data_IF_160752375950
#
_entry.id   IF_160752375950
#
_cell.length_a   1.000
_cell.length_b   1.000
_cell.length_c   1.000
_cell.angle_alpha   90.00
_cell.angle_beta   90.00
_cell.angle_gamma   90.00
#
_symmetry.space_group_name_H-M   'P 1'
#
loop_
_entity.id
_entity.type
_entity.pdbx_description
1 polymer ?
#
# COMPACT_ATOMS: atom_id res chain seq x y z
N UNK A 1 22.46 -3.84 -20.73
CA UNK A 1 22.30 -2.00 -20.28
C UNK A 1 21.86 -1.47 -19.82
N UNK A 2 20.66 -3.07 -19.24
CA UNK A 2 20.14 -2.14 -17.16
C UNK A 2 20.37 -2.06 -16.69
N UNK A 3 21.72 -2.55 -16.33
CA UNK A 3 22.34 -2.53 -15.27
C UNK A 3 22.59 -1.06 -14.54
N UNK A 4 22.96 0.09 -15.57
CA UNK A 4 23.40 1.53 -14.89
C UNK A 4 22.24 1.75 -14.83
N UNK A 5 21.42 1.75 -16.00
CA UNK A 5 20.01 3.10 -15.31
C UNK A 5 19.17 2.44 -14.51
N UNK A 6 19.56 1.34 -13.72
CA UNK A 6 18.67 0.89 -12.57
C UNK A 6 19.57 1.53 -11.33
N UNK A 7 20.88 1.79 -11.30
CA UNK A 7 21.83 1.73 -10.78
C UNK A 7 21.81 4.15 -10.43
N UNK A 8 21.89 4.09 -11.45
CA UNK A 8 21.74 5.90 -11.35
C UNK A 8 20.13 6.21 -10.80
N UNK A 9 19.12 5.22 -10.80
CA UNK A 9 17.46 5.44 -10.49
C UNK A 9 17.32 5.09 -9.28
N UNK A 10 18.52 4.05 -8.89
CA UNK A 10 18.62 4.26 -7.35
C UNK A 10 19.47 4.77 -6.43
N UNK A 11 20.42 5.25 -6.63
CA UNK A 11 21.40 6.39 -6.22
C UNK A 11 20.28 7.48 -6.19
N UNK A 12 19.54 7.79 -7.30
CA UNK A 12 19.16 9.13 -6.91
C UNK A 12 18.19 9.05 -6.06
N UNK A 13 17.65 8.07 -5.93
CA UNK A 13 16.87 8.03 -4.45
C UNK A 13 17.21 8.20 -3.34
N UNK A 14 18.47 7.49 -2.95
CA UNK A 14 18.80 7.54 -1.39
C UNK A 14 19.19 9.00 -1.60
N UNK A 15 19.74 9.79 -2.67
CA UNK A 15 20.36 11.17 -2.43
C UNK A 15 19.20 12.36 -2.70
N UNK A 16 18.20 11.75 -3.30
CA UNK A 16 16.98 13.09 -2.88
C UNK A 16 16.96 13.94 -1.69
N UNK A 17 16.10 12.91 -0.30
CA UNK A 17 16.21 13.70 0.58
C UNK A 17 17.36 14.74 0.91
N UNK A 18 18.74 14.08 0.86
CA UNK A 18 20.06 14.56 0.76
C UNK A 18 20.05 16.07 0.40
N UNK A 19 19.65 16.52 -0.76
CA UNK A 19 19.15 17.45 -1.77
C UNK A 19 18.25 18.66 -1.05
N UNK A 20 17.83 17.89 -0.68
CA UNK A 20 16.47 19.02 0.03
C UNK A 20 16.83 20.23 0.59
N UNK A 21 17.92 19.59 2.14
CA UNK A 21 18.30 20.09 2.78
C UNK A 21 19.41 21.54 2.06
N UNK A 22 20.44 21.31 1.43
CA UNK A 22 20.92 21.99 0.99
C UNK A 22 20.04 23.23 -0.27
N UNK A 23 19.16 22.63 -0.95
CA UNK A 23 18.63 23.50 -1.38
C UNK A 23 17.74 24.46 -0.71
N UNK A 24 16.96 24.16 0.29
CA UNK A 24 16.28 25.10 1.39
C UNK A 24 17.44 26.21 2.01
N UNK A 25 18.90 25.80 2.40
CA UNK A 25 19.70 26.12 2.74
C UNK A 25 20.06 27.57 1.83
N UNK A 26 20.03 26.91 0.70
CA UNK A 26 20.62 27.82 -0.75
C UNK A 26 18.96 29.03 -0.96
N UNK A 27 18.10 28.75 -0.85
CA UNK A 27 16.92 29.36 -0.60
C UNK A 27 16.91 30.55 0.40
N UNK A 28 17.28 29.82 1.11
CA UNK A 28 17.45 30.70 2.83
C UNK A 28 18.63 31.87 2.83
N UNK A 29 19.26 31.68 2.19
CA UNK A 29 20.65 32.62 2.08
C UNK A 29 20.40 33.80 0.84
N UNK A 30 19.55 32.83 -0.30
CA UNK A 30 19.39 33.72 -1.37
C UNK A 30 18.12 34.72 -0.96
N UNK A 31 17.30 34.43 -0.49
CA UNK A 31 15.76 35.29 0.12
C UNK A 31 16.88 36.71 1.06
N UNK A 32 17.67 35.86 2.46
CA UNK A 32 18.69 37.16 3.13
C UNK A 32 19.06 37.46 2.58
N UNK A 33 20.30 37.46 1.32
CA UNK A 33 20.82 38.06 0.95
C UNK A 33 20.02 39.36 -0.33
N UNK A 34 18.92 38.76 -0.75
CA UNK A 34 18.31 39.67 -1.68
C UNK A 34 17.67 40.98 -0.62
N UNK A 35 16.96 40.67 0.16
CA UNK A 35 16.70 41.71 1.35
C UNK A 35 17.55 42.41 2.34
N UNK A 36 19.10 41.63 2.32
CA UNK A 36 19.58 42.92 2.57
C UNK A 36 20.69 44.07 1.69
N UNK A 37 20.33 42.89 0.08
CA UNK A 37 20.84 43.83 -1.27
C UNK A 37 19.54 45.17 -1.59
N UNK A 38 18.49 44.97 -1.28
CA UNK A 38 17.42 45.94 -1.52
C UNK A 38 17.50 47.04 -0.17
N UNK A 39 18.11 47.08 1.16
CA UNK A 39 18.10 47.72 2.34
C UNK A 39 19.53 48.85 2.25
N UNK A 40 20.96 47.80 1.92
CA UNK A 40 22.13 48.73 1.46
C UNK A 40 22.95 48.37 -0.61
N UNK A 41 22.04 49.44 -0.91
CA UNK A 41 22.36 48.68 -2.09
C UNK A 41 24.24 49.42 -2.80
N UNK A 42 24.59 50.54 -2.01
CA UNK A 42 25.85 51.36 -1.59
C UNK A 42 26.81 50.09 -1.17
N UNK A 43 27.02 48.85 -1.23
CA UNK A 43 28.04 48.30 -0.80
C UNK A 43 28.25 46.80 -1.75
N UNK A 44 26.71 46.54 -2.23
CA UNK A 44 26.62 45.06 -2.85
C UNK A 44 26.91 44.87 -4.29
N UNK A 45 27.92 44.69 -4.40
CA UNK A 45 28.57 44.23 -5.91
C UNK A 45 28.19 43.08 -6.42
N UNK A 46 27.49 41.95 -5.22
CA UNK A 46 26.97 40.49 -6.26
C UNK A 46 25.84 40.49 -6.59
N UNK A 47 24.95 41.30 -6.96
CA UNK A 47 23.41 41.57 -6.99
C UNK A 47 23.00 40.30 -8.16
N UNK A 48 24.14 40.27 -9.12
CA UNK A 48 23.65 39.70 -10.37
C UNK A 48 23.70 37.92 -10.08
N UNK A 49 24.41 37.33 -9.35
CA UNK A 49 25.06 36.35 -8.51
C UNK A 49 23.87 35.93 -7.78
N UNK A 50 23.60 36.90 -6.68
CA UNK A 50 22.17 36.52 -5.91
C UNK A 50 20.95 36.44 -6.66
N UNK A 51 20.92 37.20 -7.58
CA UNK A 51 19.35 36.70 -8.82
C UNK A 51 19.39 35.44 -9.24
N UNK A 52 20.90 35.29 -9.41
CA UNK A 52 20.80 33.60 -10.51
C UNK A 52 20.35 33.07 -9.67
N UNK A 53 20.66 32.29 -8.15
CA UNK A 53 20.58 31.94 -6.74
C UNK A 53 19.44 31.93 -6.97
N UNK A 54 18.36 32.71 -6.48
CA UNK A 54 16.82 33.15 -6.32
C UNK A 54 16.15 32.40 -7.56
N UNK A 55 16.55 32.73 -8.90
CA UNK A 55 15.83 31.69 -9.76
C UNK A 55 15.97 30.55 -10.07
N UNK A 56 17.69 30.09 -9.74
CA UNK A 56 17.67 28.55 -9.84
C UNK A 56 16.60 27.87 -8.61
N UNK A 57 16.90 28.30 -7.54
CA UNK A 57 15.93 28.21 -6.34
C UNK A 57 15.25 28.18 -6.54
N UNK A 58 13.77 28.68 -7.25
CA UNK A 58 12.74 28.90 -7.77
C UNK A 58 12.32 27.69 -8.48
N UNK A 59 12.84 27.26 -9.46
CA UNK A 59 12.72 26.29 -10.27
C UNK A 59 13.22 24.34 -9.90
N UNK A 60 14.70 24.79 -9.07
CA UNK A 60 14.81 23.29 -9.04
C UNK A 60 14.00 22.68 -7.63
N UNK A 61 13.18 23.66 -6.41
CA UNK A 61 13.03 23.33 -5.29
C UNK A 61 11.05 22.56 -5.94
N UNK A 62 10.71 23.38 -6.51
CA UNK A 62 8.56 22.76 -6.89
C UNK A 62 9.66 21.22 -7.81
N UNK A 63 10.56 21.53 -8.75
CA UNK A 63 10.94 20.08 -9.35
C UNK A 63 10.83 19.43 -8.59
N UNK A 64 12.07 19.75 -7.79
CA UNK A 64 12.56 18.13 -6.59
C UNK A 64 11.15 17.57 -5.61
N UNK A 65 9.84 18.60 -5.02
CA UNK A 65 9.22 18.20 -4.30
C UNK A 65 7.83 17.39 -5.69
N UNK A 66 7.54 17.73 -6.55
CA UNK A 66 6.75 17.46 -7.73
C UNK A 66 7.12 15.81 -8.46
N UNK A 67 9.11 15.62 -8.27
CA UNK A 67 9.18 14.71 -8.43
C UNK A 67 9.54 13.58 -7.03
N UNK A 68 9.45 14.19 -5.65
CA UNK A 68 9.74 13.42 -4.53
C UNK A 68 7.84 12.81 -4.37
N UNK A 69 7.33 13.83 -4.93
CA UNK A 69 5.78 13.55 -4.40
C UNK A 69 5.32 12.28 -5.24
N UNK A 70 5.81 12.20 -6.59
CA UNK A 70 5.45 11.25 -7.47
C UNK A 70 6.12 9.85 -7.17
N UNK A 71 7.00 9.75 -6.89
CA UNK A 71 7.92 8.69 -6.01
C UNK A 71 7.09 8.16 -5.05
N UNK A 72 6.81 9.06 -3.96
CA UNK A 72 6.04 8.19 -2.67
C UNK A 72 4.93 7.91 -3.14
N UNK A 73 3.93 8.73 -4.16
CA UNK A 73 2.91 8.29 -4.09
C UNK A 73 3.08 6.37 -4.48
N UNK A 74 4.33 6.18 -6.38
CA UNK A 74 4.00 5.33 -6.96
C UNK A 74 5.05 4.03 -5.83
N UNK A 75 5.72 4.48 -4.67
CA UNK A 75 6.12 3.26 -3.87
C UNK A 75 4.92 3.03 -2.85
N UNK A 76 4.20 3.67 -2.54
CA UNK A 76 2.78 3.61 -1.90
C UNK A 76 2.01 2.41 -2.71
N UNK A 77 2.07 3.03 -3.87
CA UNK A 77 0.67 1.97 -4.52
C UNK A 77 1.41 0.92 -4.99
N UNK A 78 2.81 0.43 -5.41
CA UNK A 78 3.83 -0.64 -5.61
C UNK A 78 3.42 -1.37 -4.08
N UNK A 79 3.50 -1.09 -2.65
CA UNK A 79 3.77 -2.12 -2.02
C UNK A 79 2.04 -1.96 -1.85
N UNK A 80 1.30 -1.36 -1.92
CA UNK A 80 -0.25 -2.12 -1.63
C UNK A 80 -0.09 -2.87 -2.80
N UNK A 81 0.00 -3.09 -4.22
CA UNK A 81 -0.48 -3.82 -4.74
C UNK A 81 0.30 -5.22 -4.60
N UNK A 82 1.31 -4.98 -4.06
CA UNK A 82 2.39 -6.16 -3.40
C UNK A 82 1.79 -7.28 -2.54
N UNK A 83 1.76 -6.12 -1.23
CA UNK A 83 0.45 -6.50 -0.23
C UNK A 83 -0.72 -6.79 -0.24
N UNK A 84 -1.66 -6.73 -1.49
CA UNK A 84 -2.67 -7.66 -2.05
C UNK A 84 -2.46 -9.04 -2.74
N UNK A 85 -1.21 -9.02 -3.67
CA UNK A 85 -0.79 -10.17 -4.21
C UNK A 85 -0.53 -11.05 -3.02
N UNK A 86 0.04 -10.80 -2.16
CA UNK A 86 0.98 -11.47 -0.90
C UNK A 86 -0.01 -12.31 -0.42
N UNK A 87 -1.81 -11.21 -0.27
CA UNK A 87 -2.77 -11.81 0.73
C UNK A 87 -3.62 -13.21 -0.13
N UNK A 88 -3.27 -12.21 -1.42
CA UNK A 88 -4.69 -13.42 -2.11
C UNK A 88 -3.70 -14.70 -2.18
N UNK A 89 -2.24 -14.82 -2.61
CA UNK A 89 -1.90 -16.30 -2.65
C UNK A 89 -2.16 -16.89 -1.28
N UNK A 90 -2.00 -16.18 -0.02
CA UNK A 90 -2.33 -16.78 1.33
C UNK A 90 -3.74 -17.52 1.46
N UNK A 91 -4.54 -16.53 0.88
CA UNK A 91 -6.47 -17.13 0.75
C UNK A 91 -6.23 -18.47 -0.01
N UNK A 92 -5.74 -18.34 -0.77
CA UNK A 92 -5.70 -19.71 -1.99
C UNK A 92 -5.38 -20.59 -1.27
N UNK A 93 -3.95 -20.56 -0.84
CA UNK A 93 -3.00 -21.77 0.10
C UNK A 93 -3.99 -22.29 1.04
N UNK A 94 -4.83 -21.04 1.72
CA UNK A 94 -5.88 -21.36 3.00
C UNK A 94 -6.92 -22.05 2.44
N UNK A 95 -7.32 -21.80 1.26
CA UNK A 95 -8.50 -22.56 0.26
C UNK A 95 -8.51 -24.05 0.25
N UNK A 96 -6.98 -23.62 0.15
CA UNK A 96 -6.41 -25.53 -0.83
C UNK A 96 -6.30 -26.24 0.94
N UNK A 97 -6.03 -25.62 2.07
CA UNK A 97 -6.26 -26.40 2.60
C UNK A 97 -7.35 -26.85 3.48
N UNK A 98 -8.27 -26.37 3.63
CA UNK A 98 -10.25 -26.43 3.69
C UNK A 98 -10.47 -27.25 2.68
N UNK A 99 -10.15 -27.39 1.77
CA UNK A 99 -10.41 -28.08 0.46
C UNK A 99 -9.97 -29.73 0.71
N UNK A 100 -8.78 -29.61 1.07
CA UNK A 100 -7.88 -31.01 1.43
C UNK A 100 -8.89 -31.45 2.61
N UNK A 101 -8.93 -30.90 3.80
CA UNK A 101 -9.79 -31.15 4.77
C UNK A 101 -11.74 -31.95 4.69
N UNK A 102 -11.67 -30.91 3.33
CA UNK A 102 -13.32 -31.35 3.42
C UNK A 102 -13.22 -32.66 2.77
N UNK A 103 -11.86 -32.90 2.17
CA UNK A 103 -12.08 -34.44 1.02
C UNK A 103 -11.59 -35.07 1.51
N UNK A 104 -11.43 -35.08 3.07
CA UNK A 104 -10.49 -36.30 3.87
C UNK A 104 -11.91 -36.44 5.03
N UNK A 105 -12.69 -35.25 5.28
CA UNK A 105 -13.59 -35.18 6.81
C UNK A 105 -14.74 -35.25 5.65
N UNK A 106 -15.38 -35.09 5.07
CA UNK A 106 -16.57 -34.63 4.38
C UNK A 106 -17.21 -33.66 5.15
N UNK A 107 -16.50 -32.50 5.83
CA UNK A 107 -17.35 -31.34 6.27
C UNK A 107 -16.18 -30.66 6.43
N UNK A 108 -16.60 -29.19 6.46
CA UNK A 108 -15.79 -27.78 6.55
C UNK A 108 -15.51 -27.69 7.65
N UNK A 109 -14.20 -26.96 8.27
CA UNK A 109 -13.87 -26.79 9.26
C UNK A 109 -14.19 -25.88 10.36
N UNK A 110 -14.04 -25.66 11.64
CA UNK A 110 -14.86 -24.38 11.77
C UNK A 110 -14.49 -23.21 11.93
N UNK A 111 -15.50 -21.91 12.08
CA UNK A 111 -15.18 -20.36 11.70
C UNK A 111 -14.03 -20.34 12.12
N UNK A 112 -13.43 -21.03 13.30
CA UNK A 112 -11.61 -20.40 14.36
C UNK A 112 -11.01 -21.27 13.61
N UNK A 113 -10.94 -21.93 12.41
CA UNK A 113 -10.15 -23.16 11.90
C UNK A 113 -9.19 -23.85 12.62
N UNK A 114 -9.68 -23.96 13.65
CA UNK A 114 -8.47 -24.99 14.96
C UNK A 114 -8.62 -26.26 14.61
N UNK A 115 -9.14 -26.99 13.71
CA UNK A 115 -8.58 -28.40 13.03
C UNK A 115 -7.74 -28.05 12.14
N UNK A 116 -7.54 -26.90 11.42
CA UNK A 116 -6.53 -26.88 10.65
C UNK A 116 -5.27 -26.27 11.58
N UNK A 117 -5.53 -25.82 12.15
CA UNK A 117 -4.32 -25.37 13.44
C UNK A 117 -3.75 -26.72 13.90
N UNK A 118 -4.59 -27.38 14.31
CA UNK A 118 -3.83 -28.76 15.17
C UNK A 118 -3.15 -29.62 13.60
N UNK A 119 -3.54 -29.53 12.68
CA UNK A 119 -3.20 -30.21 11.59
C UNK A 119 -2.01 -29.36 11.19
N UNK A 120 -1.10 -28.45 11.49
CA UNK A 120 -0.10 -27.94 11.03
C UNK A 120 -0.58 -26.44 10.47
N UNK A 121 -1.35 -26.49 10.03
CA UNK A 121 -1.18 -25.17 9.40
C UNK A 121 -0.43 -23.71 9.71
N UNK A 122 0.50 -23.61 9.36
CA UNK A 122 1.06 -22.26 9.52
C UNK A 122 0.34 -21.11 9.94
N UNK A 123 0.88 -20.22 11.27
CA UNK A 123 0.33 -19.17 11.88
C UNK A 123 -0.36 -17.80 10.65
N UNK A 124 1.01 -17.83 9.55
CA UNK A 124 1.03 -16.76 8.36
C UNK A 124 -0.20 -17.16 7.50
N UNK A 125 -0.45 -18.02 7.49
CA UNK A 125 -1.88 -18.25 6.28
C UNK A 125 -3.27 -18.07 7.25
N UNK A 126 -3.21 -17.79 8.36
CA UNK A 126 -4.52 -16.85 8.69
C UNK A 126 -4.34 -15.72 8.89
N UNK A 127 -3.39 -14.78 8.48
CA UNK A 127 -3.04 -13.20 8.27
C UNK A 127 -2.79 -13.09 6.88
N UNK A 128 -3.36 -11.85 6.68
CA UNK A 128 -2.94 -11.42 5.39
C UNK A 128 -1.63 -10.53 5.53
N UNK A 129 -0.97 -10.31 4.61
CA UNK A 129 -0.03 -9.47 4.02
C UNK A 129 0.09 -8.29 4.92
N UNK A 130 -0.49 -7.45 5.38
CA UNK A 130 -1.12 -6.56 6.81
C UNK A 130 -0.62 -6.34 7.65
N UNK A 131 -0.92 -8.29 8.34
CA UNK A 131 -0.72 -9.10 9.43
C UNK A 131 -2.29 -8.84 9.97
N UNK A 132 -3.23 -8.89 9.45
CA UNK A 132 -4.79 -8.62 9.74
C UNK A 132 -5.48 -10.21 9.94
N UNK A 133 -6.20 -10.64 10.34
CA UNK A 133 -6.67 -11.81 10.77
C UNK A 133 -7.97 -12.02 9.43
N UNK A 134 -7.83 -13.09 8.96
CA UNK A 134 -8.76 -13.12 7.87
C UNK A 134 -9.87 -14.07 8.28
N UNK A 135 -11.02 -13.43 8.29
CA UNK A 135 -12.55 -14.05 8.36
C UNK A 135 -12.83 -15.12 6.86
N UNK A 136 -13.04 -16.33 8.12
CA UNK A 136 -13.48 -17.34 7.01
C UNK A 136 -15.06 -17.55 7.46
N UNK A 137 -15.97 -18.09 6.87
CA UNK A 137 -17.31 -18.07 7.33
C UNK A 137 -17.79 -19.35 6.22
N UNK A 138 -18.20 -19.94 6.97
CA UNK A 138 -18.64 -21.87 6.17
C UNK A 138 -20.21 -21.82 5.68
N UNK A 139 -20.21 -21.93 4.48
CA UNK A 139 -22.49 -21.90 4.26
C UNK A 139 -23.21 -21.66 4.66
N UNK A 140 -23.07 -22.88 6.04
CA UNK A 140 -24.05 -22.89 7.08
C UNK A 140 -24.21 -21.32 8.45
N UNK A 141 -23.17 -20.19 8.06
CA UNK A 141 -23.01 -19.32 8.49
C UNK A 141 -23.51 -18.37 7.66
N UNK A 142 -22.85 -18.42 6.41
CA UNK A 142 -23.48 -17.60 5.35
C UNK A 142 -25.39 -17.37 4.82
N UNK A 143 -25.91 -18.70 5.06
CA UNK A 143 -26.72 -18.66 4.93
C UNK A 143 -27.82 -18.00 5.80
N UNK A 144 -26.90 -17.61 7.55
CA UNK A 144 -27.80 -16.83 8.64
C UNK A 144 -27.60 -15.30 8.58
N UNK A 145 -26.72 -15.29 7.57
CA UNK A 145 -26.00 -13.53 7.30
C UNK A 145 -26.64 -13.00 6.34
N UNK A 146 -26.92 -13.74 5.47
CA UNK A 146 -28.03 -12.55 4.61
C UNK A 146 -28.93 -13.54 3.36
N UNK A 147 -30.14 -13.48 3.80
CA UNK A 147 -30.96 -14.50 3.27
C UNK A 147 -31.67 -13.93 2.02
N UNK A 148 -31.26 -12.85 1.12
CA UNK A 148 -31.57 -12.03 -0.21
C UNK A 148 -30.32 -11.90 -0.98
N UNK A 149 -29.39 -12.42 -0.75
CA UNK A 149 -28.12 -12.21 -2.13
C UNK A 149 -27.94 -13.89 -2.60
N UNK A 150 -28.59 -13.61 -3.84
CA UNK A 150 -28.29 -15.46 -4.03
C UNK A 150 -28.09 -16.34 -3.80
N UNK A 151 -28.40 -17.34 -3.20
CA UNK A 151 -28.47 -18.92 -2.84
C UNK A 151 -28.56 -19.44 -3.85
N UNK A 152 -27.28 -20.47 -3.15
CA UNK A 152 -26.87 -22.29 -3.16
C UNK A 152 -25.60 -22.73 -3.55
N UNK A 153 -24.77 -22.01 -4.37
CA UNK A 153 -23.29 -22.80 -4.71
C UNK A 153 -21.86 -22.58 -3.67
N UNK A 154 -21.77 -21.50 -3.29
CA UNK A 154 -21.08 -21.11 -2.51
C UNK A 154 -21.18 -21.77 -0.86
N UNK A 155 -19.83 -22.77 -0.76
CA UNK A 155 -19.50 -23.43 0.01
C UNK A 155 -18.98 -22.82 1.26
N UNK A 156 -17.95 -21.68 1.05
CA UNK A 156 -17.18 -20.81 2.31
C UNK A 156 -17.11 -19.37 1.83
N UNK A 157 -16.43 -18.42 2.47
CA UNK A 157 -15.58 -17.46 2.01
C UNK A 157 -14.70 -17.12 2.88
N UNK A 158 -13.69 -16.78 2.58
CA UNK A 158 -12.43 -15.91 3.24
C UNK A 158 -12.29 -14.33 2.83
N UNK A 159 -12.49 -13.60 3.61
CA UNK A 159 -12.12 -12.39 3.80
C UNK A 159 -10.89 -11.67 4.26
N UNK A 160 -10.31 -10.62 3.95
CA UNK A 160 -9.10 -9.78 4.01
C UNK A 160 -9.90 -8.87 4.25
N UNK A 161 -9.76 -7.69 5.52
CA UNK A 161 -9.77 -6.64 5.38
C UNK A 161 -9.01 -5.52 4.96
N UNK A 162 -8.32 -6.19 3.93
CA UNK A 162 -7.08 -5.05 3.22
C UNK A 162 -6.09 -4.32 4.22
N UNK A 163 -5.90 -2.79 3.61
CA UNK A 163 -4.85 -2.03 4.58
C UNK A 163 -5.89 -1.17 5.27
N UNK A 164 -7.12 -0.69 5.08
CA UNK A 164 -7.91 -0.35 6.10
C UNK A 164 -8.20 -1.12 7.19
N UNK A 165 -8.64 -2.59 7.15
CA UNK A 165 -8.04 -3.45 8.24
C UNK A 165 -10.14 -3.49 8.80
N UNK A 166 -10.45 -2.61 8.39
CA UNK A 166 -12.07 -2.65 8.41
C UNK A 166 -12.75 -3.41 7.32
N UNK A 167 -13.58 -4.69 7.46
CA UNK A 167 -14.39 -5.04 7.34
C UNK A 167 -15.79 -4.68 6.16
N UNK A 168 -15.82 -5.07 5.10
CA UNK A 168 -17.27 -4.54 4.36
C UNK A 168 -17.22 -2.90 3.79
N UNK A 169 -15.61 -2.46 3.39
CA UNK A 169 -15.35 -1.95 2.68
C UNK A 169 -14.93 -2.29 1.20
N UNK A 170 -14.75 -1.56 0.41
CA UNK A 170 -13.81 -1.43 -0.80
C UNK A 170 -12.84 -2.11 -1.24
N UNK A 171 -11.93 -2.15 0.16
CA UNK A 171 -10.43 -2.71 -0.35
C UNK A 171 -10.22 -4.29 0.75
N UNK A 172 -11.95 -4.82 0.82
CA UNK A 172 -12.19 -6.40 0.93
C UNK A 172 -11.50 -7.04 0.23
N UNK A 173 -10.61 -7.67 0.18
CA UNK A 173 -10.51 -8.77 -1.22
C UNK A 173 -11.49 -10.01 0.21
N UNK A 174 -12.31 -10.53 -1.35
CA UNK A 174 -13.23 -11.26 -0.90
C UNK A 174 -12.97 -12.77 -1.62
N UNK A 175 -12.43 -14.05 -1.36
CA UNK A 175 -12.31 -15.49 -1.74
C UNK A 175 -14.02 -15.44 -1.47
N UNK A 176 -14.54 -16.00 -2.60
CA UNK A 176 -15.80 -17.99 -2.10
C UNK A 176 -15.48 -18.92 -3.13
N UNK A 177 -14.86 -20.29 -2.48
CA UNK A 177 -14.85 -21.14 -3.09
C UNK A 177 -12.97 -20.94 -3.88
N UNK A 178 -12.31 -20.65 -4.06
CA UNK A 178 -10.95 -20.40 -4.73
C UNK A 178 -11.70 -19.47 -5.66
N UNK A 179 -12.74 -18.46 -5.93
CA UNK A 179 -12.22 -17.53 -6.62
C UNK A 179 -12.25 -16.24 -5.84
N UNK A 180 -12.13 -15.44 -6.45
CA UNK A 180 -11.96 -14.07 -6.06
C UNK A 180 -13.08 -13.04 -6.13
N UNK A 181 -13.60 -12.61 -5.40
CA UNK A 181 -15.01 -12.01 -5.81
C UNK A 181 -14.88 -10.20 -5.44
N UNK A 182 -15.58 -9.14 -6.26
CA UNK A 182 -15.20 -7.97 -6.01
C UNK A 182 -15.82 -8.04 -4.79
N UNK A 183 -15.50 -6.92 -3.88
CA UNK A 183 -16.46 -6.42 -2.27
C UNK A 183 -17.19 -5.78 -2.91
N UNK A 184 -18.66 -6.19 -2.19
CA UNK A 184 -19.83 -5.36 -2.48
C UNK A 184 -19.49 -4.25 -1.11
N UNK A 185 -19.49 -3.36 -1.27
CA UNK A 185 -19.53 -2.08 0.05
C UNK A 185 -20.57 -2.82 0.46
N UNK A 186 -21.34 -3.09 1.71
CA UNK A 186 -22.35 -2.71 2.37
C UNK A 186 -23.17 -1.56 2.25
N UNK A 187 -23.83 -1.75 1.30
CA UNK A 187 -24.52 -0.10 1.07
C UNK A 187 -25.05 0.27 2.22
N UNK A 188 -25.18 1.33 3.24
CA UNK A 188 -25.21 1.99 3.84
C UNK A 188 -26.83 2.13 4.06
N UNK A 189 -27.92 0.96 5.03
CA UNK A 189 -29.27 2.08 5.06
C UNK A 189 -28.89 2.89 6.10
#
# INVERSE_FOLDING_TARGET
MCGLACAILGLGSFFTPWLIVPALLGAYVSLRASRRARREPAHFGGLRWAQAGVVLSSLVLPALLVYGGYRAARWYADEQERARAASRARMLELALAIQAYQKQRGALPSPQLQELRTAGLAPNLVTDAWGKKLRYQPTGALAATSPLTTPLLTQYSIVSAGADGEFGTADDLVLRDGVFVPATPDSEN
#
